data_IF_788163118339
#
_entry.id   IF_788163118339
#
_cell.length_a   1.000
_cell.length_b   1.000
_cell.length_c   1.000
_cell.angle_alpha   90.00
_cell.angle_beta   90.00
_cell.angle_gamma   90.00
#
_symmetry.space_group_name_H-M   'P 1'
#
loop_
_entity.id
_entity.type
_entity.pdbx_description
1 polymer ?
#
# COMPACT_ATOMS: atom_id res chain seq x y z
N UNK A 1 37.39 -31.97 26.30
CA UNK A 1 35.82 -32.28 25.94
C UNK A 1 35.34 -30.66 26.30
N UNK A 2 34.68 -30.25 25.24
CA UNK A 2 34.35 -29.04 25.93
C UNK A 2 34.47 -27.73 24.95
N UNK A 3 34.56 -27.74 23.66
CA UNK A 3 34.50 -26.35 22.77
C UNK A 3 33.17 -26.68 22.16
N UNK A 4 32.47 -25.32 23.11
CA UNK A 4 31.05 -25.10 22.37
C UNK A 4 30.78 -24.77 21.20
N UNK A 5 30.48 -25.52 20.43
CA UNK A 5 29.81 -25.87 19.00
C UNK A 5 28.90 -25.02 18.35
N UNK A 6 27.82 -24.50 19.72
CA UNK A 6 26.51 -24.26 19.21
C UNK A 6 26.20 -23.00 18.70
N UNK A 7 26.84 -22.45 18.61
CA UNK A 7 27.06 -20.55 17.96
C UNK A 7 27.18 -20.66 16.51
N UNK A 8 27.05 -21.45 15.41
CA UNK A 8 28.02 -21.28 14.22
C UNK A 8 26.89 -21.28 13.35
N UNK A 9 25.10 -21.35 13.90
CA UNK A 9 23.96 -20.96 13.15
C UNK A 9 23.59 -19.27 13.06
N UNK A 10 24.06 -18.45 13.79
CA UNK A 10 24.01 -17.18 13.56
C UNK A 10 24.71 -16.70 12.48
N UNK A 11 24.87 -16.90 11.59
CA UNK A 11 25.06 -16.78 10.20
C UNK A 11 24.63 -16.17 9.10
N UNK A 12 23.56 -16.47 8.69
CA UNK A 12 22.68 -16.19 7.65
C UNK A 12 21.34 -16.28 7.91
N UNK A 13 20.73 -15.27 8.65
CA UNK A 13 19.11 -15.19 8.41
C UNK A 13 18.93 -15.39 7.05
N UNK A 14 18.17 -16.36 6.72
CA UNK A 14 17.88 -16.20 5.28
C UNK A 14 17.19 -14.71 4.91
N UNK A 15 18.09 -14.03 3.74
CA UNK A 15 16.80 -12.73 3.61
C UNK A 15 15.93 -13.30 2.89
N UNK A 16 14.75 -12.69 3.70
CA UNK A 16 13.63 -13.55 3.44
C UNK A 16 13.26 -13.14 1.34
N UNK A 17 12.98 -14.27 0.74
CA UNK A 17 13.71 -14.27 -0.88
C UNK A 17 12.56 -13.40 -1.33
N UNK A 18 12.91 -11.63 -1.83
CA UNK A 18 12.52 -11.06 -2.11
C UNK A 18 11.67 -11.48 -3.72
N UNK A 19 10.56 -10.47 -3.28
CA UNK A 19 10.18 -11.07 -4.73
C UNK A 19 10.64 -10.93 -5.94
N UNK A 20 11.32 -11.66 -6.99
CA UNK A 20 11.82 -11.51 -8.14
C UNK A 20 11.38 -10.11 -8.60
N UNK A 21 12.14 -9.64 -9.58
CA UNK A 21 12.09 -7.99 -9.64
C UNK A 21 10.78 -7.81 -10.85
N UNK A 22 10.54 -8.81 -11.69
CA UNK A 22 9.46 -9.08 -12.83
C UNK A 22 8.05 -9.15 -11.81
N UNK A 23 8.18 -9.29 -10.85
CA UNK A 23 6.64 -10.08 -10.16
C UNK A 23 6.42 -9.12 -9.56
N UNK A 24 7.54 -7.82 -8.83
CA UNK A 24 6.95 -6.35 -8.41
C UNK A 24 5.76 -5.90 -9.66
N UNK A 25 4.57 -5.87 -9.07
CA UNK A 25 3.99 -5.10 -9.70
C UNK A 25 4.24 -3.51 -10.44
N UNK A 26 4.97 -3.44 -11.33
CA UNK A 26 5.10 -2.27 -12.13
C UNK A 26 4.68 -0.75 -12.14
N UNK A 27 2.92 -1.13 -12.04
CA UNK A 27 2.26 0.28 -12.17
C UNK A 27 1.78 0.53 -11.06
N UNK A 28 1.34 -0.55 -10.24
CA UNK A 28 1.83 -0.20 -8.56
C UNK A 28 0.36 1.02 -7.96
N UNK A 29 -0.74 1.05 -9.01
CA UNK A 29 -1.95 1.91 -8.80
C UNK A 29 -2.79 1.52 -8.06
N UNK A 30 -2.55 1.69 -6.67
CA UNK A 30 -3.93 1.42 -6.12
C UNK A 30 -5.30 2.12 -6.48
N UNK A 31 -6.09 1.83 -7.08
CA UNK A 31 -6.85 2.61 -7.47
C UNK A 31 -8.41 2.43 -6.73
N UNK A 32 -8.22 3.60 -5.75
CA UNK A 32 -9.14 3.23 -4.78
C UNK A 32 -11.19 3.85 -4.93
N UNK A 33 -10.89 4.91 -6.21
CA UNK A 33 -12.15 4.93 -6.90
C UNK A 33 -12.23 5.14 -8.67
N UNK A 34 -12.58 4.54 -8.92
CA UNK A 34 -13.40 4.74 -10.58
C UNK A 34 -14.81 5.44 -10.69
N UNK A 35 -14.85 6.37 -11.75
CA UNK A 35 -15.80 6.83 -12.01
C UNK A 35 -17.18 6.03 -12.86
N UNK A 36 -16.58 5.00 -13.83
CA UNK A 36 -17.22 4.13 -14.22
C UNK A 36 -18.12 3.14 -13.53
N UNK A 37 -17.63 2.81 -12.19
CA UNK A 37 -18.15 2.04 -11.62
C UNK A 37 -18.86 3.01 -10.46
N UNK A 38 -19.22 4.40 -10.10
CA UNK A 38 -19.32 4.86 -9.41
C UNK A 38 -20.66 5.04 -9.22
N UNK A 39 -21.84 4.54 -8.57
CA UNK A 39 -22.65 4.82 -8.56
C UNK A 39 -23.66 6.11 -8.03
N UNK A 40 -25.17 6.55 -8.15
CA UNK A 40 -25.82 7.84 -7.37
C UNK A 40 -25.13 8.36 -6.48
N UNK A 41 -24.86 7.28 -5.38
CA UNK A 41 -24.74 8.06 -3.96
C UNK A 41 -23.25 8.44 -4.16
N UNK A 42 -22.02 7.37 -4.64
CA UNK A 42 -20.71 8.16 -4.61
C UNK A 42 -20.50 9.46 -5.47
N UNK A 43 -21.59 9.53 -6.53
CA UNK A 43 -21.53 11.06 -7.30
C UNK A 43 -21.92 12.39 -6.16
N UNK A 44 -23.01 12.16 -5.92
CA UNK A 44 -23.59 12.77 -4.34
C UNK A 44 -22.67 13.14 -3.12
N UNK A 45 -22.64 11.99 -3.20
CA UNK A 45 -21.41 12.91 -1.68
C UNK A 45 -20.09 13.19 -2.01
N UNK A 46 -19.64 13.27 -3.68
CA UNK A 46 -18.50 14.07 -3.96
C UNK A 46 -18.91 15.61 -4.15
N UNK A 47 -19.83 15.58 -5.10
CA UNK A 47 -20.17 16.89 -4.68
C UNK A 47 -20.79 17.68 -3.68
N UNK A 48 -20.89 16.93 -2.23
CA UNK A 48 -21.45 17.50 -1.16
C UNK A 48 -20.01 17.83 -0.67
N UNK A 49 -19.05 16.74 -0.66
CA UNK A 49 -17.48 16.81 -0.17
C UNK A 49 -17.11 18.60 -0.77
N UNK A 50 -17.03 18.14 -1.68
CA UNK A 50 -16.12 19.37 -2.84
C UNK A 50 -17.40 20.83 -2.43
N UNK A 51 -18.59 20.37 -1.87
CA UNK A 51 -19.33 21.86 -2.08
C UNK A 51 -18.94 22.24 0.04
N UNK A 52 -18.77 21.47 0.87
CA UNK A 52 -18.05 21.74 1.84
C UNK A 52 -16.86 22.03 2.19
N UNK A 53 -16.16 21.75 1.16
CA UNK A 53 -14.32 22.27 1.13
C UNK A 53 -14.46 23.84 0.52
N UNK A 54 -15.63 24.10 -0.49
CA UNK A 54 -15.59 25.72 -0.44
C UNK A 54 -15.88 26.37 0.48
N UNK A 55 -16.54 25.88 1.16
CA UNK A 55 -16.91 26.44 2.30
C UNK A 55 -16.02 26.79 3.60
N UNK A 56 -15.17 25.85 3.84
CA UNK A 56 -13.96 25.26 4.79
C UNK A 56 -12.93 26.25 4.48
N UNK A 57 -12.49 26.40 3.03
CA UNK A 57 -11.57 26.98 2.21
C UNK A 57 -11.99 28.35 1.67
N UNK A 58 -12.22 29.80 2.23
CA UNK A 58 -12.77 30.99 1.64
C UNK A 58 -11.16 30.86 1.03
N UNK A 59 -10.98 31.08 -0.19
CA UNK A 59 -9.80 32.14 -0.91
C UNK A 59 -10.00 33.16 -0.24
#
# INVERSE_FOLDING_TARGET
>A
MGRDEHNHTKGKRSKLQQTPKYEKQSDGRDIEFSEEFADQEDKEAQARSKAADKRAKPE
#
